data_IF_139010503155
#
_entry.id   IF_139010503155
#
_cell.length_a   1.000
_cell.length_b   1.000
_cell.length_c   1.000
_cell.angle_alpha   90.00
_cell.angle_beta   90.00
_cell.angle_gamma   90.00
#
_symmetry.space_group_name_H-M   'P 1'
#
loop_
_entity.id
_entity.type
_entity.pdbx_description
1 polymer ?
#
# COMPACT_ATOMS: atom_id res chain seq x y z
N UNK A 1 -26.34 11.39 -7.41
CA UNK A 1 -26.33 9.88 -7.54
C UNK A 1 -25.05 9.57 -6.77
N UNK A 2 -25.81 8.34 -5.52
CA UNK A 2 -24.44 7.93 -4.94
C UNK A 2 -25.02 6.43 -4.24
N UNK A 3 -24.04 5.26 -4.89
CA UNK A 3 -24.26 3.87 -4.41
C UNK A 3 -23.00 3.18 -5.11
N UNK A 4 -21.89 2.36 -4.06
CA UNK A 4 -21.03 1.91 -4.86
C UNK A 4 -19.86 1.11 -3.40
N UNK A 5 -20.70 0.83 -2.58
CA UNK A 5 -19.99 0.69 -0.90
C UNK A 5 -21.14 -0.61 -0.89
N UNK A 6 -21.04 -1.84 -1.39
CA UNK A 6 -21.45 -3.18 -0.95
C UNK A 6 -21.12 -4.23 -1.49
N UNK A 7 -20.10 -4.66 -1.13
CA UNK A 7 -19.75 -5.74 -1.18
C UNK A 7 -18.36 -7.08 -0.07
N UNK A 8 -19.46 -6.86 0.51
CA UNK A 8 -18.82 -7.91 1.52
C UNK A 8 -19.59 -8.50 2.70
N UNK A 9 -20.85 -8.31 2.72
CA UNK A 9 -21.90 -8.17 3.95
C UNK A 9 -23.24 -9.36 3.03
N UNK A 10 -23.59 -10.31 3.78
CA UNK A 10 -24.70 -11.35 2.96
C UNK A 10 -26.39 -10.67 3.39
N UNK A 11 -27.22 -10.74 2.67
CA UNK A 11 -28.63 -9.94 2.79
C UNK A 11 -29.08 -10.76 4.57
N UNK A 12 -29.75 -9.53 4.46
CA UNK A 12 -30.48 -10.13 6.22
C UNK A 12 -31.74 -10.98 5.63
N UNK A 13 -32.40 -11.94 6.42
CA UNK A 13 -32.99 -13.03 6.55
C UNK A 13 -34.49 -12.56 6.68
N UNK A 14 -35.72 -13.48 5.87
CA UNK A 14 -36.83 -12.89 5.96
C UNK A 14 -37.30 -13.88 7.04
N UNK A 15 -37.95 -12.68 7.96
CA UNK A 15 -38.92 -13.04 8.96
C UNK A 15 -39.57 -13.53 8.48
N UNK A 16 -40.27 -15.03 9.10
CA UNK A 16 -41.85 -15.58 8.91
C UNK A 16 -42.53 -15.05 10.58
N UNK A 17 -43.66 -14.72 10.31
CA UNK A 17 -44.43 -14.57 11.87
C UNK A 17 -45.23 -15.16 12.63
N UNK A 18 -45.10 -15.00 14.37
CA UNK A 18 -45.84 -15.65 14.46
C UNK A 18 -46.24 -15.07 16.35
N UNK A 19 -47.66 -14.96 16.46
CA UNK A 19 -48.53 -13.82 17.84
C UNK A 19 -48.07 -14.96 18.79
N UNK A 20 -48.59 -14.93 19.74
CA UNK A 20 -48.43 -13.91 20.66
C UNK A 20 -48.76 -14.16 21.88
N UNK A 21 -48.34 -13.09 23.32
CA UNK A 21 -48.80 -12.94 24.43
C UNK A 21 -48.32 -13.56 25.95
N UNK A 22 -49.04 -13.57 26.69
CA UNK A 22 -48.27 -12.40 27.52
C UNK A 22 -47.48 -12.82 29.30
N UNK A 23 -47.00 -11.64 29.24
CA UNK A 23 -47.00 -11.33 31.21
C UNK A 23 -46.30 -12.56 32.10
N UNK A 24 -45.49 -11.74 32.97
CA UNK A 24 -45.80 -11.95 33.90
C UNK A 24 -44.79 -10.56 34.95
N UNK A 25 -45.26 -10.01 35.88
CA UNK A 25 -44.08 -9.03 36.72
C UNK A 25 -44.00 -9.46 38.23
N UNK A 26 -42.69 -9.25 38.93
CA UNK A 26 -42.64 -8.75 39.63
C UNK A 26 -41.85 -7.30 40.12
N UNK A 27 -41.91 -6.48 41.49
CA UNK A 27 -41.20 -5.68 41.66
C UNK A 27 -40.15 -5.86 42.54
N UNK A 28 -38.99 -5.01 43.30
CA UNK A 28 -39.63 -3.95 43.43
C UNK A 28 -37.93 -3.10 44.36
N UNK A 29 -38.09 -1.41 43.91
CA UNK A 29 -37.22 -0.66 45.02
C UNK A 29 -35.81 -0.46 45.12
N UNK A 30 -34.74 0.52 45.29
CA UNK A 30 -34.80 1.93 44.91
C UNK A 30 -34.28 2.88 45.99
N UNK A 31 -34.25 3.80 45.52
CA UNK A 31 -33.50 4.90 46.40
C UNK A 31 -32.09 5.08 46.74
N UNK A 32 -31.45 6.58 46.79
CA UNK A 32 -31.87 7.90 47.07
C UNK A 32 -30.94 8.94 46.67
N UNK A 33 -31.19 9.76 46.08
CA UNK A 33 -29.92 11.23 46.17
C UNK A 33 -30.55 12.34 47.15
N UNK A 34 -29.84 13.83 47.48
CA UNK A 34 -29.51 14.40 46.58
C UNK A 34 -27.79 15.08 46.83
N UNK A 35 -27.40 16.06 46.72
CA UNK A 35 -27.36 17.79 46.15
C UNK A 35 -26.57 18.00 45.39
N UNK A 36 -26.94 19.20 44.97
CA UNK A 36 -27.17 21.04 45.46
C UNK A 36 -26.27 21.61 45.57
N UNK A 37 -25.85 23.02 45.66
CA UNK A 37 -26.28 23.99 44.46
C UNK A 37 -24.63 24.96 44.24
N UNK A 38 -24.11 25.62 43.97
CA UNK A 38 -25.49 27.11 43.55
C UNK A 38 -24.24 28.03 43.29
N UNK A 39 -24.44 28.93 41.81
CA UNK A 39 -24.30 29.90 41.70
C UNK A 39 -22.89 31.18 41.30
N UNK A 40 -23.17 32.44 40.78
CA UNK A 40 -23.16 33.04 39.55
C UNK A 40 -22.68 33.81 39.23
N UNK A 41 -23.49 34.28 37.64
CA UNK A 41 -22.85 35.57 37.38
C UNK A 41 -21.89 35.48 36.19
N UNK A 42 -21.36 36.54 35.13
CA UNK A 42 -22.48 37.54 34.66
C UNK A 42 -22.12 37.90 32.97
N UNK A 43 -23.30 38.69 32.47
CA UNK A 43 -23.45 39.05 31.55
C UNK A 43 -22.43 40.26 31.08
N UNK A 44 -21.91 40.46 29.41
CA UNK A 44 -21.91 41.84 28.87
C UNK A 44 -22.00 41.62 27.75
N UNK A 45 -22.11 42.96 26.64
CA UNK A 45 -22.12 43.00 25.10
C UNK A 45 -22.23 44.81 24.82
N UNK A 46 -21.23 44.54 23.60
CA UNK A 46 -21.00 45.69 23.12
C UNK A 46 -20.19 45.68 21.81
N UNK A 47 -21.36 44.88 20.69
CA UNK A 47 -21.41 46.41 19.16
C UNK A 47 -19.81 47.51 19.13
N UNK A 48 -19.43 47.81 17.75
CA UNK A 48 -19.70 47.54 16.39
C UNK A 48 -19.00 48.30 15.97
N UNK A 49 -18.26 47.63 14.72
CA UNK A 49 -18.10 48.98 13.36
C UNK A 49 -17.47 48.05 11.68
N UNK A 50 -18.04 48.82 10.95
CA UNK A 50 -17.31 48.38 9.62
C UNK A 50 -16.83 49.55 8.78
N UNK A 51 -16.92 49.43 7.36
CA UNK A 51 -15.71 50.81 7.17
C UNK A 51 -14.60 50.76 6.96
N UNK A 52 -13.62 51.18 6.32
CA UNK A 52 -13.95 51.53 4.81
C UNK A 52 -12.47 50.49 4.17
N UNK A 53 -12.67 50.08 2.75
CA UNK A 53 -13.15 50.54 1.32
C UNK A 53 -11.89 51.14 1.12
N UNK A 54 -11.11 50.46 -0.34
CA UNK A 54 -10.75 51.63 -1.42
C UNK A 54 -10.60 49.95 -2.74
N UNK A 55 -10.18 50.60 -3.90
CA UNK A 55 -10.17 49.92 -5.21
C UNK A 55 -9.09 50.01 -6.22
N UNK A 56 -9.12 49.14 -6.70
CA UNK A 56 -8.22 49.04 -7.88
C UNK A 56 -7.57 47.95 -8.05
N UNK A 57 -7.13 47.52 -9.33
CA UNK A 57 -7.97 47.70 -10.81
C UNK A 57 -7.26 46.53 -11.49
N UNK A 58 -7.71 46.51 -12.90
CA UNK A 58 -7.85 45.12 -14.05
C UNK A 58 -6.76 45.79 -14.99
N UNK A 59 -5.66 45.29 -14.80
CA UNK A 59 -4.63 45.72 -16.29
C UNK A 59 -4.33 44.03 -17.01
N UNK A 60 -4.75 43.91 -18.23
CA UNK A 60 -4.01 43.07 -18.90
C UNK A 60 -3.59 43.71 -19.66
N UNK A 61 -1.89 42.92 -19.73
CA UNK A 61 -0.85 43.26 -20.98
C UNK A 61 -0.49 42.12 -21.27
N UNK A 62 -0.57 42.13 -22.53
CA UNK A 62 -0.20 41.10 -23.79
C UNK A 62 1.64 41.16 -24.28
N UNK A 63 2.17 39.75 -24.79
CA UNK A 63 3.43 40.24 -25.46
C UNK A 63 4.49 40.30 -24.93
N UNK A 64 5.67 39.40 -24.90
CA UNK A 64 6.82 39.72 -25.95
C UNK A 64 7.21 38.04 -26.46
N UNK A 65 6.95 37.27 -27.34
CA UNK A 65 7.42 36.63 -28.10
C UNK A 65 9.22 37.11 -28.40
N UNK A 66 10.13 36.38 -28.09
CA UNK A 66 11.33 36.59 -28.62
C UNK A 66 11.70 35.68 -30.04
N UNK A 67 11.84 36.00 -31.12
CA UNK A 67 12.75 35.55 -32.00
C UNK A 67 13.57 36.58 -32.72
N UNK A 68 14.81 35.92 -33.08
CA UNK A 68 15.86 35.48 -34.08
C UNK A 68 16.40 34.41 -34.47
N UNK A 69 16.18 34.28 -36.12
CA UNK A 69 16.63 34.62 -37.01
C UNK A 69 18.15 35.09 -36.90
N UNK A 70 18.64 34.74 -38.78
CA UNK A 70 18.29 34.00 -39.47
C UNK A 70 19.21 32.86 -40.29
N UNK A 71 18.26 32.65 -41.21
CA UNK A 71 19.27 31.85 -42.40
C UNK A 71 20.78 32.07 -42.70
N UNK A 72 21.79 30.76 -43.35
CA UNK A 72 22.67 31.06 -44.58
C UNK A 72 21.60 29.78 -45.41
N UNK A 73 22.23 29.92 -46.62
CA UNK A 73 22.07 28.80 -47.48
C UNK A 73 22.83 28.73 -48.86
N UNK A 74 23.10 27.73 -49.41
CA UNK A 74 23.56 27.52 -50.66
C UNK A 74 24.29 26.27 -51.07
N UNK A 75 24.23 25.21 -51.76
CA UNK A 75 24.64 24.43 -52.70
C UNK A 75 26.12 24.37 -53.29
N UNK A 76 26.68 23.85 -53.44
CA UNK A 76 26.75 23.24 -54.92
C UNK A 76 28.30 22.13 -55.17
N UNK A 77 27.77 21.45 -56.02
CA UNK A 77 29.07 20.00 -56.69
C UNK A 77 29.90 19.27 -56.36
N UNK A 78 29.64 17.75 -56.01
CA UNK A 78 29.81 16.84 -56.72
C UNK A 78 31.42 17.00 -56.62
N UNK A 79 32.07 15.77 -56.13
CA UNK A 79 33.10 14.36 -56.84
C UNK A 79 32.62 13.58 -55.59
N UNK A 80 32.90 12.58 -57.05
CA UNK A 80 33.01 11.02 -56.58
C UNK A 80 34.48 10.51 -56.66
N UNK A 81 34.85 9.69 -55.41
CA UNK A 81 36.28 9.33 -55.58
C UNK A 81 36.06 7.94 -54.28
N UNK A 82 36.12 6.76 -55.33
CA UNK A 82 35.67 5.80 -54.36
C UNK A 82 36.93 4.46 -54.55
N UNK A 83 37.38 4.48 -53.22
CA UNK A 83 38.09 3.52 -52.99
C UNK A 83 37.91 2.98 -51.20
N UNK A 84 38.05 1.76 -50.60
CA UNK A 84 37.85 0.91 -49.95
C UNK A 84 38.80 1.47 -48.52
N UNK A 85 37.89 1.08 -47.52
CA UNK A 85 38.44 1.22 -46.05
C UNK A 85 37.61 -0.01 -45.48
N UNK A 86 38.12 -0.79 -44.96
CA UNK A 86 37.91 -2.27 -44.35
C UNK A 86 37.09 -2.12 -42.63
N UNK A 87 36.77 -2.97 -43.11
CA UNK A 87 35.79 -2.92 -41.32
C UNK A 87 36.78 -2.92 -40.38
N UNK A 88 36.49 -1.98 -39.38
CA UNK A 88 36.99 -1.85 -37.89
C UNK A 88 35.67 -2.06 -37.02
N UNK A 89 34.67 -2.92 -37.29
CA UNK A 89 33.20 -2.93 -36.02
C UNK A 89 34.04 -2.76 -34.69
N UNK A 90 34.27 -1.99 -34.10
CA UNK A 90 34.33 -1.94 -32.69
C UNK A 90 32.54 -2.40 -31.76
N UNK A 91 32.44 -3.50 -31.97
CA UNK A 91 31.12 -3.68 -31.65
C UNK A 91 31.30 -3.98 -30.11
N UNK A 92 30.85 -3.13 -29.22
CA UNK A 92 30.42 -3.18 -27.85
C UNK A 92 29.14 -3.74 -27.82
N UNK A 93 29.98 -5.52 -27.41
CA UNK A 93 29.19 -6.22 -27.25
C UNK A 93 28.36 -6.56 -25.67
N UNK A 94 26.82 -6.00 -25.89
CA UNK A 94 26.19 -6.29 -25.11
C UNK A 94 26.19 -7.54 -24.48
N UNK A 95 26.81 -8.39 -24.06
CA UNK A 95 26.63 -9.78 -23.61
C UNK A 95 25.25 -10.07 -23.47
N UNK A 96 24.71 -10.64 -24.31
CA UNK A 96 23.06 -11.36 -23.70
C UNK A 96 23.47 -12.71 -22.55
N UNK A 97 23.26 -12.23 -20.98
CA UNK A 97 23.20 -12.63 -19.94
C UNK A 97 22.12 -13.63 -20.21
N UNK A 98 22.14 -15.45 -20.46
CA UNK A 98 21.94 -16.32 -20.72
C UNK A 98 20.36 -16.46 -19.75
N UNK A 99 19.02 -16.47 -20.38
CA UNK A 99 17.67 -16.80 -19.46
C UNK A 99 17.91 -17.59 -18.47
N UNK A 100 18.54 -18.77 -18.91
CA UNK A 100 18.72 -19.39 -17.48
C UNK A 100 19.49 -18.83 -16.16
N UNK A 101 20.83 -18.21 -16.24
CA UNK A 101 21.16 -17.75 -15.72
C UNK A 101 20.89 -16.52 -14.51
N UNK A 102 19.85 -15.79 -15.52
CA UNK A 102 18.51 -14.64 -15.16
C UNK A 102 17.97 -15.10 -13.96
N UNK A 103 17.37 -16.30 -14.03
CA UNK A 103 16.23 -17.25 -13.40
C UNK A 103 17.01 -17.37 -12.38
N UNK A 104 17.68 -18.40 -12.52
CA UNK A 104 18.54 -19.12 -11.46
C UNK A 104 19.36 -17.91 -10.23
N UNK A 105 19.25 -16.60 -10.59
CA UNK A 105 19.78 -15.79 -9.19
C UNK A 105 18.43 -15.55 -8.94
N UNK A 106 17.60 -15.13 -9.59
CA UNK A 106 16.42 -14.86 -8.68
C UNK A 106 15.84 -15.99 -7.77
N UNK A 107 16.78 -17.40 -8.09
CA UNK A 107 16.41 -18.42 -6.76
C UNK A 107 17.59 -18.42 -5.68
N UNK A 108 18.76 -17.59 -5.63
CA UNK A 108 19.67 -17.47 -5.17
C UNK A 108 19.84 -16.12 -4.18
N UNK A 109 18.97 -15.25 -4.60
CA UNK A 109 19.37 -14.13 -4.15
C UNK A 109 18.83 -13.84 -2.52
N UNK A 110 18.77 -12.62 -2.02
CA UNK A 110 18.54 -12.48 -0.46
C UNK A 110 17.53 -11.38 -0.39
N UNK A 111 16.24 -12.21 -0.77
CA UNK A 111 15.08 -11.18 -0.75
C UNK A 111 14.39 -11.10 0.55
N UNK A 112 13.71 -9.55 1.27
CA UNK A 112 13.42 -9.75 2.39
C UNK A 112 11.82 -8.29 2.02
N UNK A 113 10.88 -8.50 2.16
CA UNK A 113 9.74 -7.35 2.24
C UNK A 113 10.40 -5.96 2.98
N UNK A 114 10.53 -5.08 2.72
CA UNK A 114 10.39 -4.02 3.31
C UNK A 114 9.93 -3.26 4.05
N UNK A 115 8.68 -2.72 3.06
CA UNK A 115 7.63 -1.95 3.39
C UNK A 115 6.28 -1.27 2.67
N UNK A 116 5.38 -1.44 2.90
CA UNK A 116 4.23 -1.37 1.90
C UNK A 116 4.05 0.46 1.84
N UNK A 117 4.30 0.63 0.60
CA UNK A 117 3.93 2.03 0.85
C UNK A 117 2.54 2.68 0.19
N UNK A 118 1.67 3.48 1.05
CA UNK A 118 0.80 3.99 0.88
C UNK A 118 0.02 5.91 1.30
N UNK A 119 -1.16 5.97 0.76
CA UNK A 119 -1.70 7.31 0.90
C UNK A 119 -2.33 7.75 2.30
N UNK A 120 -2.10 8.57 2.95
CA UNK A 120 -2.97 8.91 3.86
C UNK A 120 -3.16 10.31 4.30
N UNK A 121 -5.01 10.80 4.64
CA UNK A 121 -5.34 12.01 4.32
C UNK A 121 -4.98 13.10 5.27
N UNK A 122 -4.61 12.68 6.75
CA UNK A 122 -4.05 12.53 7.94
C UNK A 122 -3.01 11.85 8.67
N UNK A 123 -1.48 12.48 8.81
CA UNK A 123 -0.77 11.94 9.19
C UNK A 123 -0.59 11.57 10.33
N UNK A 124 -0.79 12.68 11.39
CA UNK A 124 -0.53 12.43 12.67
C UNK A 124 -2.44 11.73 13.16
N UNK A 125 -3.20 11.43 12.79
CA UNK A 125 -4.23 11.13 13.08
C UNK A 125 -4.13 9.19 12.50
N UNK A 126 -3.53 9.21 11.63
CA UNK A 126 -2.86 7.55 10.99
C UNK A 126 -1.87 7.08 12.06
N UNK A 127 -0.53 7.65 11.89
CA UNK A 127 0.44 7.42 13.13
C UNK A 127 -0.87 7.49 14.95
N UNK A 128 -1.19 8.45 15.43
CA UNK A 128 -2.15 8.11 16.65
C UNK A 128 -2.85 6.49 16.54
N UNK A 129 -3.29 6.66 15.63
CA UNK A 129 -4.36 5.29 15.40
C UNK A 129 -3.45 3.99 15.39
N UNK A 130 -2.64 3.41 14.58
CA UNK A 130 -1.55 2.29 14.77
C UNK A 130 -0.81 2.42 16.38
N UNK A 131 -0.02 3.83 16.33
CA UNK A 131 0.65 3.47 18.00
C UNK A 131 -0.54 3.34 19.09
N UNK A 132 -1.90 3.52 19.11
CA UNK A 132 -2.34 3.57 20.16
C UNK A 132 -3.30 2.17 19.77
N UNK A 133 -4.02 2.29 18.63
CA UNK A 133 -4.79 0.81 18.63
C UNK A 133 -4.26 -0.47 17.97
N UNK A 134 -3.10 -0.21 17.02
CA UNK A 134 -2.54 -1.42 16.76
C UNK A 134 -1.18 -1.96 17.63
N UNK A 135 -0.81 -1.09 18.55
CA UNK A 135 0.71 -0.66 19.54
C UNK A 135 2.22 -0.92 18.23
N UNK A 136 1.85 -0.43 16.99
CA UNK A 136 2.97 0.01 16.35
C UNK A 136 3.63 0.72 17.06
N UNK A 137 4.78 1.20 16.29
CA UNK A 137 6.07 2.04 16.55
C UNK A 137 6.23 3.01 15.67
N UNK A 138 6.22 4.19 15.79
CA UNK A 138 6.43 5.15 15.22
C UNK A 138 8.10 5.35 15.39
N UNK A 139 8.97 4.67 14.10
CA UNK A 139 10.30 4.77 13.71
C UNK A 139 11.10 5.29 13.39
N UNK A 140 10.14 6.36 12.18
CA UNK A 140 11.02 7.41 11.71
C UNK A 140 10.07 8.33 10.70
N UNK A 141 10.26 9.77 10.98
CA UNK A 141 9.30 10.18 10.14
C UNK A 141 10.41 11.39 9.66
N UNK A 142 9.74 11.85 7.74
CA UNK A 142 10.82 12.66 7.45
C UNK A 142 9.58 13.80 7.15
N UNK A 143 10.44 15.13 6.62
CA UNK A 143 9.44 15.74 5.46
C UNK A 143 9.80 16.12 4.87
N UNK A 144 9.19 16.18 3.80
CA UNK A 144 9.83 17.05 2.41
C UNK A 144 9.48 17.78 1.47
N UNK A 145 9.50 19.34 2.10
CA UNK A 145 8.89 20.24 1.67
C UNK A 145 8.70 20.43 0.26
N UNK A 146 9.99 20.71 -0.01
CA UNK A 146 10.84 20.39 -1.86
C UNK A 146 9.71 20.05 -2.61
N UNK A 147 9.12 18.59 -2.15
CA UNK A 147 8.21 17.93 -3.20
C UNK A 147 6.86 17.82 -2.66
N UNK A 148 6.06 18.78 -1.34
CA UNK A 148 4.90 19.08 -0.94
C UNK A 148 4.48 17.02 -0.29
N UNK A 149 5.35 16.65 0.65
CA UNK A 149 5.11 15.19 0.96
C UNK A 149 5.37 15.09 2.38
N UNK A 150 5.29 14.69 3.40
CA UNK A 150 6.00 14.07 4.01
C UNK A 150 5.42 12.30 4.76
N UNK A 151 6.76 11.65 4.97
CA UNK A 151 6.70 10.25 5.22
C UNK A 151 7.09 10.11 6.57
N UNK A 152 5.96 8.59 7.04
CA UNK A 152 6.12 8.50 8.41
C UNK A 152 6.19 6.61 8.44
N UNK A 153 7.05 6.12 8.73
CA UNK A 153 7.65 4.49 8.98
C UNK A 153 7.09 3.89 10.56
N UNK A 154 6.38 3.25 10.23
CA UNK A 154 5.86 2.16 11.58
C UNK A 154 5.78 1.16 11.32
N UNK A 155 5.99 0.20 12.53
CA UNK A 155 5.92 -1.30 12.59
C UNK A 155 6.13 -1.99 13.96
N UNK A 156 6.59 -2.93 14.44
CA UNK A 156 6.37 -3.21 15.67
C UNK A 156 8.22 -3.78 16.06
N UNK A 157 9.29 -3.25 14.97
CA UNK A 157 10.45 -3.71 15.35
C UNK A 157 11.35 -2.70 14.09
N UNK A 158 12.27 -2.59 13.98
CA UNK A 158 13.27 -2.09 13.10
C UNK A 158 13.24 -1.81 11.82
N UNK A 159 13.51 -1.22 10.96
CA UNK A 159 13.19 -1.37 9.76
C UNK A 159 14.29 -2.43 8.82
N UNK A 160 15.25 -2.33 9.39
CA UNK A 160 16.22 -3.38 9.03
C UNK A 160 16.34 -4.55 9.01
N UNK A 161 15.30 -5.79 10.06
CA UNK A 161 14.83 -7.03 10.65
C UNK A 161 13.52 -6.93 9.64
N UNK A 162 12.41 -6.00 10.09
CA UNK A 162 10.98 -6.28 10.04
C UNK A 162 10.89 -5.45 8.95
N UNK A 163 9.28 -5.78 8.67
CA UNK A 163 8.45 -5.32 7.99
C UNK A 163 7.79 -4.32 8.38
N UNK A 164 7.62 -2.86 7.74
CA UNK A 164 6.98 -1.79 8.51
C UNK A 164 5.83 -1.21 7.32
N UNK A 165 5.22 -0.49 7.35
CA UNK A 165 4.26 0.38 6.61
C UNK A 165 4.89 2.04 6.38
N UNK A 166 5.27 2.62 5.40
CA UNK A 166 5.69 3.83 4.42
C UNK A 166 4.43 4.47 4.85
N UNK A 167 3.68 5.61 5.43
CA UNK A 167 3.12 6.34 4.97
C UNK A 167 3.39 7.54 4.42
N UNK A 168 2.37 7.81 3.49
CA UNK A 168 3.33 8.89 2.41
C UNK A 168 1.83 10.53 2.35
N UNK A 169 1.89 11.29 3.38
CA UNK A 169 1.25 12.65 3.22
C UNK A 169 1.49 13.51 2.24
N UNK A 170 0.28 13.73 1.36
CA UNK A 170 0.73 14.71 0.14
C UNK A 170 0.07 16.21 0.95
N UNK A 171 0.33 17.22 0.76
CA UNK A 171 0.21 18.23 1.47
C UNK A 171 -1.07 18.95 0.68
N UNK A 172 -2.18 18.96 1.70
CA UNK A 172 -3.75 19.44 1.41
C UNK A 172 -4.17 18.10 0.68
N UNK A 173 -3.95 17.16 0.67
CA UNK A 173 -4.54 16.24 0.26
C UNK A 173 -5.18 15.19 1.58
N UNK A 174 -7.08 14.81 1.50
CA UNK A 174 -7.25 14.88 2.74
C UNK A 174 -8.43 13.50 2.50
N UNK A 175 -7.92 12.59 1.29
CA UNK A 175 -8.52 11.13 0.90
C UNK A 175 -8.11 10.97 -0.51
N UNK A 176 -8.07 9.69 -0.59
CA UNK A 176 -8.04 8.42 -1.60
C UNK A 176 -8.75 7.51 -2.01
N UNK A 177 -8.82 7.18 -3.44
CA UNK A 177 -9.41 6.07 -3.15
C UNK A 177 -8.95 4.20 -3.33
N UNK A 178 -9.39 3.70 -2.03
CA UNK A 178 -8.87 2.42 -2.14
C UNK A 178 -8.85 1.81 -3.48
N UNK A 179 -9.62 1.60 -4.25
CA UNK A 179 -10.12 0.89 -5.18
C UNK A 179 -10.55 -0.29 -5.16
N UNK A 180 -10.96 -1.37 -5.82
CA UNK A 180 -11.56 -2.73 -5.36
C UNK A 180 -10.19 -3.90 -5.61
N UNK A 181 -9.26 -3.74 -6.21
CA UNK A 181 -8.31 -4.49 -6.32
C UNK A 181 -7.40 -4.77 -4.30
N UNK A 182 -7.64 -3.72 -3.67
CA UNK A 182 -6.52 -3.73 -2.61
C UNK A 182 -7.54 -4.69 -0.91
N UNK A 183 -7.07 -5.77 -0.74
CA UNK A 183 -7.64 -6.52 -0.12
C UNK A 183 -7.58 -5.80 1.84
N UNK A 184 -6.39 -6.36 2.08
CA UNK A 184 -6.00 -5.85 3.63
C UNK A 184 -4.37 -5.55 3.78
N UNK A 185 -4.39 -5.31 5.14
CA UNK A 185 -3.00 -5.64 5.49
C UNK A 185 -3.03 -6.51 7.28
N UNK A 186 -2.39 -7.24 7.30
CA UNK A 186 -2.31 -7.91 8.68
C UNK A 186 -1.60 -8.12 9.76
N UNK A 187 -1.80 -8.04 10.52
CA UNK A 187 -1.34 -8.41 12.33
C UNK A 187 -1.69 -9.48 12.72
N UNK A 188 -0.73 -10.10 13.00
CA UNK A 188 -0.86 -11.23 14.17
C UNK A 188 -1.14 -11.01 15.68
N UNK A 189 -1.59 -11.34 16.65
CA UNK A 189 -1.38 -11.25 17.56
C UNK A 189 -1.65 -12.92 18.16
N UNK A 190 -1.36 -12.73 19.28
CA UNK A 190 -1.87 -14.03 20.51
C UNK A 190 -3.56 -14.22 21.09
N UNK A 191 -3.52 -12.90 21.17
CA UNK A 191 -4.95 -12.63 21.43
C UNK A 191 -5.65 -11.60 20.93
N UNK A 192 -6.45 -12.00 19.43
CA UNK A 192 -7.37 -11.03 18.70
C UNK A 192 -8.43 -10.78 19.69
N UNK A 193 -9.04 -11.55 20.35
CA UNK A 193 -9.96 -10.89 20.96
C UNK A 193 -10.10 -9.44 21.92
N UNK A 194 -9.27 -9.74 23.15
CA UNK A 194 -8.49 -8.52 23.78
C UNK A 194 -7.68 -7.43 22.97
N UNK A 195 -6.76 -7.60 21.71
CA UNK A 195 -6.49 -6.67 20.38
C UNK A 195 -7.99 -5.80 19.76
N UNK A 196 -9.00 -6.52 19.85
CA UNK A 196 -10.14 -6.03 19.53
C UNK A 196 -10.76 -4.70 20.45
N UNK A 197 -11.18 -5.60 21.42
CA UNK A 197 -11.67 -4.69 22.75
C UNK A 197 -10.77 -3.66 22.90
N UNK A 198 -9.24 -4.06 23.06
CA UNK A 198 -8.33 -2.71 23.36
C UNK A 198 -8.45 -1.60 21.85
N UNK A 199 -8.74 -1.91 20.50
CA UNK A 199 -8.69 -1.22 19.19
C UNK A 199 -10.14 -0.44 19.74
N UNK A 200 -11.35 -0.96 20.41
CA UNK A 200 -12.91 -0.40 20.57
C UNK A 200 -12.58 0.44 21.39
N UNK A 201 -11.94 0.27 22.71
CA UNK A 201 -11.89 1.21 23.67
C UNK A 201 -11.64 2.64 23.18
N UNK A 202 -10.24 2.77 22.26
CA UNK A 202 -9.72 3.43 21.27
C UNK A 202 -10.60 4.18 20.18
N UNK A 203 -11.41 4.11 19.98
CA UNK A 203 -12.62 4.67 18.97
C UNK A 203 -11.95 3.92 17.82
N UNK A 204 -11.76 3.04 17.53
CA UNK A 204 -11.24 2.07 16.12
C UNK A 204 -12.31 1.26 15.43
N UNK A 205 -12.81 1.18 14.53
CA UNK A 205 -13.90 0.86 13.66
C UNK A 205 -13.64 -0.53 13.58
N UNK A 206 -13.95 -1.40 14.05
CA UNK A 206 -14.27 -2.97 13.80
C UNK A 206 -15.65 -3.35 13.03
N UNK A 207 -14.84 -3.47 11.79
CA UNK A 207 -16.00 -4.39 10.74
C UNK A 207 -16.33 -5.30 10.54
N UNK A 208 -15.67 -6.67 11.43
CA UNK A 208 -15.77 -7.88 11.67
C UNK A 208 -14.97 -8.32 12.71
N UNK A 209 -16.80 -9.04 13.98
CA UNK A 209 -15.83 -9.30 14.94
C UNK A 209 -15.25 -10.53 15.17
N UNK A 210 -14.51 -10.45 16.24
CA UNK A 210 -13.31 -11.78 16.67
C UNK A 210 -14.09 -13.15 16.60
N UNK A 211 -13.70 -14.13 15.67
CA UNK A 211 -14.02 -15.34 15.47
C UNK A 211 -13.63 -16.43 14.04
N UNK A 212 -14.02 -17.43 14.24
CA UNK A 212 -13.36 -18.32 13.54
C UNK A 212 -13.79 -18.18 11.83
N UNK A 213 -12.37 -17.98 11.01
CA UNK A 213 -12.50 -18.01 9.39
C UNK A 213 -13.97 -18.76 8.73
N UNK A 214 -14.83 -18.55 8.03
CA UNK A 214 -15.88 -18.69 7.31
C UNK A 214 -14.92 -20.36 6.58
N UNK A 215 -15.33 -21.81 6.95
CA UNK A 215 -14.54 -22.19 6.93
C UNK A 215 -13.00 -22.93 7.38
N UNK A 216 -12.76 -22.33 8.81
CA UNK A 216 -11.69 -23.15 9.40
C UNK A 216 -11.94 -22.76 10.77
N UNK A 217 -10.58 -22.57 11.28
CA UNK A 217 -10.57 -22.48 12.88
C UNK A 217 -10.01 -21.21 13.58
N UNK A 218 -8.79 -20.77 12.42
CA UNK A 218 -8.24 -19.25 12.66
C UNK A 218 -9.55 -18.55 13.13
N UNK A 219 -9.25 -18.06 14.62
CA UNK A 219 -10.05 -17.28 14.84
C UNK A 219 -9.24 -15.67 14.10
N UNK A 220 -10.38 -15.02 13.41
CA UNK A 220 -9.64 -13.45 13.01
C UNK A 220 -10.69 -12.49 12.39
N UNK A 221 -10.51 -11.11 13.12
CA UNK A 221 -11.64 -9.89 13.07
C UNK A 221 -10.92 -9.04 11.61
N UNK A 222 -11.74 -8.01 11.35
CA UNK A 222 -11.23 -6.90 10.53
C UNK A 222 -11.89 -5.52 11.09
N UNK A 223 -10.82 -4.56 11.31
CA UNK A 223 -10.70 -3.34 11.62
C UNK A 223 -10.44 -2.54 10.33
N UNK A 224 -10.82 -1.55 10.47
CA UNK A 224 -10.89 -0.37 9.01
C UNK A 224 -10.23 0.70 10.05
N UNK A 225 -9.33 1.28 9.58
CA UNK A 225 -8.47 2.49 9.89
C UNK A 225 -8.75 3.90 9.46
N UNK A 226 -8.12 5.09 9.59
CA UNK A 226 -8.72 6.81 9.68
C UNK A 226 -9.05 7.03 8.27
N UNK A 227 -8.42 6.22 7.13
CA UNK A 227 -8.65 6.81 5.28
C UNK A 227 -9.56 5.41 5.08
N UNK A 228 -9.81 4.45 5.51
CA UNK A 228 -10.48 3.37 4.85
C UNK A 228 -9.94 2.06 4.55
N UNK A 229 -8.11 2.28 4.99
CA UNK A 229 -7.58 0.41 5.11
C UNK A 229 -7.86 -0.26 5.94
N UNK A 230 -8.30 -1.87 5.40
CA UNK A 230 -8.99 -2.92 6.34
C UNK A 230 -7.40 -3.60 6.69
N UNK A 231 -7.22 -4.11 8.03
CA UNK A 231 -6.63 -4.51 8.75
C UNK A 231 -7.36 -5.68 9.15
N UNK A 232 -6.59 -7.17 8.62
CA UNK A 232 -6.94 -8.07 9.61
C UNK A 232 -6.47 -8.20 10.68
N UNK A 233 -6.95 -8.67 11.83
CA UNK A 233 -6.08 -9.27 12.94
C UNK A 233 -6.15 -10.68 12.93
N UNK A 234 -5.38 -11.73 13.28
CA UNK A 234 -5.07 -13.05 12.97
C UNK A 234 -4.69 -14.00 14.39
N UNK A 235 -5.75 -14.25 14.83
CA UNK A 235 -4.65 -15.10 16.10
C UNK A 235 -3.64 -16.27 15.65
N UNK A 236 -2.49 -15.91 16.00
CA UNK A 236 -1.56 -17.05 15.88
C UNK A 236 -0.40 -17.04 17.15
N UNK A 237 0.42 -18.01 17.43
CA UNK A 237 1.34 -18.47 18.52
C UNK A 237 2.26 -16.46 18.72
N UNK A 238 3.18 -16.30 19.50
CA UNK A 238 4.04 -15.39 19.09
C UNK A 238 5.34 -15.99 18.17
N UNK A 239 5.32 -15.05 17.26
CA UNK A 239 5.68 -14.31 15.55
C UNK A 239 7.02 -13.23 15.92
N UNK A 240 8.43 -13.75 15.16
CA UNK A 240 9.29 -12.88 14.94
C UNK A 240 8.56 -11.18 13.95
N UNK A 241 7.51 -11.59 13.32
CA UNK A 241 7.21 -10.33 12.51
C UNK A 241 5.34 -10.07 12.78
N UNK A 242 4.93 -9.49 13.24
CA UNK A 242 3.40 -9.42 13.07
C UNK A 242 2.48 -8.36 12.26
N UNK A 243 3.50 -7.92 11.56
CA UNK A 243 2.81 -7.14 10.36
C UNK A 243 2.93 -8.30 8.96
N UNK A 244 2.16 -9.63 9.10
CA UNK A 244 2.82 -10.31 8.53
C UNK A 244 1.74 -10.60 7.46
N UNK A 245 1.24 -10.02 7.08
CA UNK A 245 0.29 -9.80 5.76
C UNK A 245 0.05 -8.55 4.58
N UNK A 246 0.25 -8.33 3.31
CA UNK A 246 -0.03 -8.06 2.29
C UNK A 246 -1.02 -8.43 1.39
N UNK A 247 -2.61 -8.51 1.39
CA UNK A 247 -3.76 -8.62 0.50
C UNK A 247 -3.70 -7.97 -0.63
N UNK A 248 -3.57 -8.58 -1.95
CA UNK A 248 -3.84 -8.00 -3.60
C UNK A 248 -4.85 -9.00 -3.59
N UNK A 249 -5.62 -8.63 -5.03
CA UNK A 249 -7.12 -9.49 -5.62
C UNK A 249 -5.96 -8.84 -6.84
N UNK A 250 -6.57 -10.53 -7.87
CA UNK A 250 -5.86 -10.54 -8.96
C UNK A 250 -6.64 -11.42 -9.71
N UNK A 251 -6.92 -11.17 -11.13
CA UNK A 251 -7.86 -11.84 -11.88
C UNK A 251 -7.43 -13.12 -12.24
N UNK A 252 -5.83 -13.53 -12.14
CA UNK A 252 -5.89 -15.11 -12.47
C UNK A 252 -4.50 -15.52 -11.51
N UNK A 253 -4.95 -16.68 -10.61
CA UNK A 253 -4.71 -16.51 -9.50
C UNK A 253 -3.18 -17.61 -9.89
N UNK A 254 -3.33 -18.07 -10.89
CA UNK A 254 -1.87 -19.16 -11.44
C UNK A 254 -1.24 -18.58 -12.41
N UNK A 255 -1.34 -17.75 -13.06
CA UNK A 255 0.00 -16.24 -13.81
C UNK A 255 0.05 -15.47 -12.53
N UNK A 256 -0.08 -15.04 -11.44
CA UNK A 256 0.26 -14.35 -10.32
C UNK A 256 1.20 -15.23 -9.88
N UNK A 257 0.98 -16.35 -9.12
CA UNK A 257 1.72 -16.98 -8.55
C UNK A 257 3.19 -17.44 -9.10
N UNK A 258 3.43 -17.99 -10.58
CA UNK A 258 3.87 -17.72 -11.04
C UNK A 258 5.28 -16.79 -12.15
N UNK A 259 4.05 -15.30 -11.83
CA UNK A 259 4.72 -14.33 -11.77
C UNK A 259 5.88 -13.64 -10.62
N UNK A 260 5.04 -14.02 -9.15
CA UNK A 260 5.90 -13.98 -8.22
C UNK A 260 6.92 -15.08 -8.24
N UNK A 261 7.00 -15.94 -8.69
CA UNK A 261 8.08 -17.59 -8.67
C UNK A 261 9.00 -16.84 -9.15
N UNK A 262 8.99 -16.68 -10.86
CA UNK A 262 9.83 -16.52 -11.51
C UNK A 262 10.53 -15.13 -11.69
N UNK A 263 9.88 -13.75 -11.24
CA UNK A 263 10.28 -12.34 -10.97
C UNK A 263 10.86 -11.87 -9.92
N UNK A 264 10.33 -12.41 -9.04
CA UNK A 264 10.03 -12.24 -7.41
C UNK A 264 10.75 -13.38 -6.52
N UNK A 265 11.14 -14.05 -7.31
CA UNK A 265 11.39 -15.53 -6.14
C UNK A 265 11.04 -15.73 -4.72
N UNK A 266 9.52 -15.55 -4.82
CA UNK A 266 8.89 -15.40 -4.09
C UNK A 266 8.56 -17.49 -4.20
N UNK A 267 8.46 -18.35 -2.76
CA UNK A 267 7.87 -19.32 -2.67
C UNK A 267 6.67 -19.74 -2.61
N UNK A 268 5.69 -20.10 -3.01
CA UNK A 268 4.60 -20.48 -2.84
C UNK A 268 4.16 -21.29 -1.18
N UNK A 269 3.62 -20.74 -0.24
CA UNK A 269 3.88 -20.79 1.18
C UNK A 269 2.70 -22.07 1.04
N UNK A 270 2.03 -21.78 0.61
CA UNK A 270 0.53 -22.34 1.06
C UNK A 270 -0.33 -21.83 -0.38
N UNK A 271 -1.67 -22.61 -0.81
CA UNK A 271 -2.97 -22.13 -1.48
C UNK A 271 -4.05 -22.84 -0.30
N UNK A 272 -4.99 -22.07 -0.87
CA UNK A 272 -6.53 -22.55 -0.17
C UNK A 272 -7.17 -22.50 -1.55
N UNK A 273 -8.46 -23.37 -2.12
CA UNK A 273 -9.89 -22.81 -2.96
C UNK A 273 -10.80 -23.52 -1.54
N UNK A 274 -12.08 -21.97 -1.95
CA UNK A 274 -12.97 -22.16 -1.08
C UNK A 274 -14.22 -21.71 -1.91
N UNK A 275 -14.47 -23.16 -2.66
CA UNK A 275 -15.94 -22.53 -3.56
C UNK A 275 -16.84 -22.43 -2.82
N UNK A 276 -17.72 -22.62 -1.96
CA UNK A 276 -18.71 -22.25 -0.73
C UNK A 276 -18.99 -20.98 -0.87
N UNK A 277 -17.43 -19.97 -1.00
CA UNK A 277 -17.40 -18.89 -0.87
C UNK A 277 -17.14 -18.06 -2.45
N UNK A 278 -16.52 -18.76 -3.47
CA UNK A 278 -16.22 -18.70 -4.84
C UNK A 278 -14.79 -18.04 -4.64
N UNK A 279 -14.32 -18.17 -3.67
CA UNK A 279 -12.98 -17.70 -4.09
C UNK A 279 -11.34 -18.25 -4.10
N UNK A 280 -10.23 -18.09 -4.31
CA UNK A 280 -9.04 -19.22 -4.20
C UNK A 280 -8.03 -17.88 -3.69
N UNK A 281 -7.00 -18.24 -2.98
CA UNK A 281 -5.94 -18.00 -2.14
C UNK A 281 -4.37 -18.41 -2.61
N UNK A 282 -3.35 -17.95 -2.79
CA UNK A 282 -1.98 -18.20 -2.53
C UNK A 282 -1.60 -17.35 -1.45
N UNK A 283 -0.48 -17.49 -0.59
CA UNK A 283 0.12 -17.05 0.03
C UNK A 283 1.68 -16.83 -0.33
N UNK A 284 2.09 -16.07 -0.26
CA UNK A 284 3.57 -15.39 -1.75
C UNK A 284 4.59 -15.30 -0.71
N UNK A 285 5.91 -16.18 -0.41
CA UNK A 285 7.01 -15.13 0.73
C UNK A 285 8.76 -15.81 0.70
N UNK A 286 9.44 -15.49 1.20
CA UNK A 286 10.80 -15.93 0.84
C UNK A 286 11.10 -16.96 2.59
N UNK A 287 10.28 -16.52 3.74
CA UNK A 287 10.77 -17.75 4.48
C UNK A 287 9.16 -18.10 5.08
N UNK A 288 8.45 -18.98 6.29
CA UNK A 288 7.72 -19.92 6.36
C UNK A 288 6.54 -18.56 6.97
N UNK A 289 5.10 -19.17 6.53
CA UNK A 289 4.25 -17.75 6.91
C UNK A 289 3.49 -17.93 8.15
N UNK A 290 4.48 -18.30 9.23
CA UNK A 290 4.53 -17.93 10.43
C UNK A 290 5.28 -16.83 11.22
N UNK A 291 6.69 -16.62 10.58
CA UNK A 291 7.84 -16.16 10.49
C UNK A 291 8.10 -14.98 9.63
N UNK A 292 7.30 -14.62 8.52
CA UNK A 292 7.43 -13.31 8.13
C UNK A 292 6.39 -13.11 7.33
N UNK A 293 6.11 -11.61 7.01
CA UNK A 293 5.49 -11.24 6.11
C UNK A 293 5.28 -11.58 4.45
N UNK A 294 4.21 -12.28 4.54
CA UNK A 294 3.41 -13.17 3.38
C UNK A 294 3.11 -11.54 2.04
N UNK A 295 2.96 -12.40 0.72
CA UNK A 295 1.93 -11.65 0.20
C UNK A 295 0.85 -12.53 -0.40
N UNK A 296 -0.44 -11.94 0.36
CA UNK A 296 -1.43 -13.17 -0.18
C UNK A 296 -1.70 -12.56 -1.19
N UNK A 297 -2.38 -13.72 -2.27
CA UNK A 297 -3.20 -13.27 -3.78
C UNK A 297 -4.29 -13.66 -3.89
N UNK A 298 -5.39 -13.08 -3.95
CA UNK A 298 -6.77 -13.69 -3.54
C UNK A 298 -7.45 -13.53 -5.21
N UNK A 299 -8.00 -14.55 -5.48
CA UNK A 299 -8.70 -14.55 -6.97
C UNK A 299 -10.14 -15.03 -6.25
N UNK A 300 -11.36 -13.74 -7.02
CA UNK A 300 -12.87 -14.26 -6.79
C UNK A 300 -13.40 -14.89 -8.10
N UNK A 301 -14.27 -16.26 -8.05
CA UNK A 301 -14.44 -16.37 -9.51
C UNK A 301 -14.84 -16.02 -10.24
N UNK A 302 -14.41 -15.97 -11.64
CA UNK A 302 -15.02 -15.33 -12.79
C UNK A 302 -14.84 -13.24 -12.74
N UNK A 303 -14.13 -12.90 -11.18
CA UNK A 303 -13.54 -11.82 -11.72
C UNK A 303 -12.04 -11.15 -12.05
N UNK A 304 -11.90 -10.91 -13.04
CA UNK A 304 -10.69 -10.57 -13.71
C UNK A 304 -10.13 -9.65 -13.31
N UNK A 305 -10.66 -8.80 -13.24
CA UNK A 305 -10.18 -6.84 -13.03
C UNK A 305 -10.59 -6.08 -12.10
N UNK A 306 -9.81 -5.63 -11.12
CA UNK A 306 -10.00 -4.63 -10.14
C UNK A 306 -9.61 -3.55 -9.94
N UNK A 307 -10.28 -2.44 -9.97
CA UNK A 307 -9.38 -1.03 -9.81
C UNK A 307 -8.51 -0.58 -8.39
N UNK A 308 -7.31 -0.49 -9.10
CA UNK A 308 -5.94 -0.23 -8.18
C UNK A 308 -6.13 0.89 -6.82
N UNK A 309 -6.83 1.79 -7.50
CA UNK A 309 -7.34 3.32 -6.45
C UNK A 309 -5.62 4.37 -6.81
N UNK A 310 -5.47 4.59 -6.20
CA UNK A 310 -4.92 5.85 -5.54
C UNK A 310 -4.40 5.92 -4.49
N UNK A 311 -4.80 5.43 -3.51
CA UNK A 311 -4.21 5.12 -2.12
C UNK A 311 -2.86 4.24 -2.10
N UNK A 312 -3.14 2.78 -2.33
CA UNK A 312 -2.34 2.13 -2.08
C UNK A 312 -0.80 2.86 -3.45
N UNK A 313 0.30 2.61 -2.80
CA UNK A 313 1.15 3.12 -3.82
C UNK A 313 2.11 1.45 -4.11
N UNK A 314 3.15 0.65 -3.66
CA UNK A 314 4.00 -0.43 -3.82
C UNK A 314 3.77 -1.14 -2.58
N UNK A 315 4.29 -2.38 -2.69
CA UNK A 315 5.49 -3.15 -2.00
C UNK A 315 6.91 -2.84 -2.36
N UNK A 316 7.89 -2.73 -1.34
CA UNK A 316 9.17 -2.88 -1.51
C UNK A 316 9.44 -4.01 -1.30
N UNK A 317 10.49 -4.51 -2.21
CA UNK A 317 11.59 -5.62 -1.58
C UNK A 317 13.14 -5.46 -1.70
N UNK A 318 13.84 -5.93 -0.81
CA UNK A 318 15.23 -5.67 -0.94
C UNK A 318 15.86 -7.10 -1.69
N UNK A 319 16.77 -6.66 -2.47
CA UNK A 319 17.34 -7.67 -3.62
C UNK A 319 19.20 -7.10 -3.43
N UNK A 320 19.88 -7.94 -3.09
CA UNK A 320 21.59 -8.03 -3.07
C UNK A 320 22.36 -7.36 -4.90
N UNK A 321 21.00 -7.04 -6.33
CA UNK A 321 21.44 -6.70 -6.91
C UNK A 321 20.07 -6.58 -7.75
N UNK A 322 19.46 -4.57 -7.64
CA UNK A 322 18.74 -4.43 -8.56
C UNK A 322 18.89 -4.82 -10.09
N UNK A 323 20.22 -4.57 -10.74
CA UNK A 323 20.27 -4.83 -11.95
C UNK A 323 19.61 -6.43 -12.53
N UNK A 324 20.57 -7.54 -11.76
CA UNK A 324 19.74 -8.57 -12.23
C UNK A 324 18.62 -9.07 -12.12
N UNK A 325 17.82 -8.90 -11.26
CA UNK A 325 16.92 -8.25 -10.53
C UNK A 325 15.88 -8.14 -11.81
N UNK A 326 15.89 -6.58 -11.56
CA UNK A 326 15.37 -6.22 -13.03
C UNK A 326 14.94 -6.80 -14.46
N UNK A 327 16.62 -7.49 -14.93
CA UNK A 327 16.63 -8.69 -16.25
C UNK A 327 16.20 -9.57 -15.92
N UNK A 328 15.41 -10.72 -14.72
CA UNK A 328 14.62 -11.40 -15.00
C UNK A 328 13.51 -10.69 -14.86
N UNK A 329 12.73 -9.70 -14.22
CA UNK A 329 11.44 -8.93 -14.25
C UNK A 329 11.26 -8.51 -16.03
N UNK A 330 12.22 -8.18 -16.78
CA UNK A 330 12.19 -7.62 -18.11
C UNK A 330 11.93 -9.26 -18.91
N UNK A 331 12.26 -10.23 -18.52
CA UNK A 331 12.21 -11.74 -19.01
C UNK A 331 10.65 -12.14 -18.81
N UNK A 332 10.22 -12.12 -17.51
CA UNK A 332 9.36 -12.50 -17.22
C UNK A 332 7.90 -11.89 -17.71
N UNK A 333 8.02 -10.40 -17.20
CA UNK A 333 7.53 -9.84 -17.82
C UNK A 333 6.65 -9.95 -19.44
N UNK A 334 7.51 -10.45 -20.59
CA UNK A 334 7.30 -10.90 -21.77
C UNK A 334 6.45 -12.19 -21.58
N UNK A 335 6.97 -12.83 -20.98
CA UNK A 335 5.90 -14.20 -21.02
C UNK A 335 4.53 -14.13 -20.26
N UNK A 336 4.21 -13.52 -19.40
CA UNK A 336 3.67 -13.57 -17.96
C UNK A 336 2.58 -12.25 -17.89
N UNK A 337 3.18 -11.12 -18.54
CA UNK A 337 2.53 -9.69 -18.41
C UNK A 337 3.36 -9.13 -17.22
N UNK A 338 2.66 -7.70 -17.18
CA UNK A 338 3.82 -6.70 -16.49
C UNK A 338 4.25 -5.66 -17.36
N UNK A 339 4.66 -4.94 -16.38
CA UNK A 339 5.67 -3.84 -17.53
C UNK A 339 6.72 -3.65 -16.13
N UNK A 340 8.04 -3.11 -16.33
CA UNK A 340 9.09 -1.89 -15.76
C UNK A 340 8.51 -0.54 -16.24
N UNK A 341 8.64 0.31 -14.80
CA UNK A 341 7.80 1.48 -14.97
C UNK A 341 9.27 2.36 -14.56
N UNK A 342 10.42 1.45 -14.09
CA UNK A 342 11.33 2.67 -13.65
C UNK A 342 12.85 1.48 -14.03
N UNK A 343 13.65 1.93 -14.86
CA UNK A 343 14.83 1.13 -14.83
C UNK A 343 15.90 0.70 -14.44
N UNK A 344 16.53 0.24 -13.83
CA UNK A 344 17.35 -0.27 -12.44
C UNK A 344 18.31 1.04 -11.96
N UNK A 345 18.61 1.40 -11.09
CA UNK A 345 20.28 2.62 -11.23
C UNK A 345 19.37 3.27 -9.99
N UNK A 346 20.21 4.07 -9.42
CA UNK A 346 20.49 5.10 -8.17
C UNK A 346 19.38 6.21 -8.71
N UNK A 347 18.55 6.55 -7.34
CA UNK A 347 17.74 7.88 -7.49
C UNK A 347 18.84 9.08 -7.01
N UNK A 348 18.37 10.06 -8.10
CA UNK A 348 19.29 11.41 -7.96
C UNK A 348 18.87 12.19 -6.52
N UNK A 349 20.53 12.32 -6.30
CA UNK A 349 20.46 12.61 -4.76
C UNK A 349 20.95 11.92 -3.25
N UNK A 350 20.07 10.87 -3.12
CA UNK A 350 20.41 9.77 -2.46
C UNK A 350 20.89 8.82 -2.77
N UNK A 351 20.99 8.40 -4.11
CA UNK A 351 22.29 7.63 -4.81
C UNK A 351 21.61 5.94 -4.27
N UNK A 352 20.68 5.58 -3.58
CA UNK A 352 20.03 4.44 -3.68
C UNK A 352 19.34 4.09 -4.50
N UNK A 353 19.83 2.66 -5.21
CA UNK A 353 19.90 1.78 -6.80
C UNK A 353 18.31 0.85 -6.01
N UNK A 354 17.41 1.49 -7.24
CA UNK A 354 15.97 0.82 -7.38
C UNK A 354 16.00 0.45 -8.67
N UNK A 355 14.82 -0.33 -8.84
CA UNK A 355 13.82 -0.97 -10.20
C UNK A 355 12.85 -0.90 -9.77
N UNK A 356 11.76 -0.55 -10.71
CA UNK A 356 10.69 -0.96 -10.52
C UNK A 356 9.36 -1.48 -11.38
N UNK A 357 8.59 -1.59 -11.24
CA UNK A 357 7.96 -2.33 -12.00
C UNK A 357 5.94 -2.80 -11.67
N UNK A 358 5.38 -3.38 -12.63
CA UNK A 358 3.62 -3.63 -12.25
C UNK A 358 4.19 -4.71 -12.84
N UNK A 359 2.88 -5.84 -11.82
CA UNK A 359 2.87 -7.32 -12.03
C UNK A 359 1.65 -7.24 -13.32
N UNK A 360 1.26 -8.32 -13.49
CA UNK A 360 0.12 -8.65 -14.70
C UNK A 360 -1.10 -7.93 -14.40
N UNK A 361 -1.49 -7.48 -13.13
CA UNK A 361 -2.62 -7.07 -12.68
C UNK A 361 -2.70 -5.90 -12.24
N UNK A 362 -1.87 -5.25 -12.71
CA UNK A 362 -1.07 -3.85 -12.73
C UNK A 362 -0.77 -3.36 -10.86
N UNK A 363 -0.21 -4.26 -10.06
CA UNK A 363 0.16 -3.98 -8.52
C UNK A 363 1.88 -3.28 -8.85
N UNK A 364 1.56 -2.28 -8.24
CA UNK A 364 3.37 -1.94 -8.44
C UNK A 364 4.26 -2.30 -7.45
N UNK A 365 5.66 -3.05 -8.11
CA UNK A 365 6.50 -3.42 -6.85
C UNK A 365 7.62 -2.43 -7.50
N UNK A 366 8.62 -2.30 -6.05
CA UNK A 366 10.15 -1.59 -5.98
C UNK A 366 10.59 -2.62 -5.43
N UNK A 367 11.97 -2.99 -6.47
CA UNK A 367 13.40 -3.27 -5.90
C UNK A 367 13.90 -2.61 -5.63
N UNK A 368 14.68 -2.41 -4.32
CA UNK A 368 15.62 -2.12 -3.74
C UNK A 368 17.19 -2.43 -3.40
N UNK A 369 18.46 -1.96 -3.31
CA UNK A 369 19.54 -2.38 -3.46
C UNK A 369 19.62 -2.48 -1.45
N UNK A 370 19.63 -3.45 -0.86
CA UNK A 370 20.01 -3.97 0.47
C UNK A 370 20.90 -3.43 1.10
N UNK A 371 21.78 -2.67 0.74
CA UNK A 371 23.09 -2.35 1.10
C UNK A 371 22.90 -0.80 0.97
N UNK A 372 22.27 -0.32 0.47
CA UNK A 372 22.08 1.51 -0.18
C UNK A 372 20.90 1.20 1.19
N UNK A 373 19.44 0.65 1.07
CA UNK A 373 18.46 0.63 1.74
C UNK A 373 19.30 0.64 3.28
N UNK A 374 19.95 0.06 3.86
CA UNK A 374 20.50 -0.17 5.31
C UNK A 374 21.55 1.29 5.34
N UNK A 375 22.16 1.94 4.52
CA UNK A 375 22.28 3.54 4.34
C UNK A 375 21.32 4.17 4.45
N UNK A 376 19.90 3.91 4.64
CA UNK A 376 19.02 5.24 4.13
C UNK A 376 18.23 4.94 5.82
N UNK A 377 18.52 4.00 6.85
CA UNK A 377 18.59 3.80 8.26
C UNK A 377 19.50 4.14 9.23
N UNK A 378 20.80 4.52 8.48
CA UNK A 378 21.80 5.47 9.30
C UNK A 378 21.43 6.88 9.08
N UNK A 379 19.99 7.88 8.66
CA UNK A 379 20.25 9.27 8.41
C UNK A 379 19.01 9.47 9.13
#
# INVERSE_FOLDING_TARGET
MAAAAALLSPPPALTSSSSSLPSILPTARGRSRPNCLNRTGQLSLRTSAAVDSCSSAAAASMSSFSRRDLLFSALTSSFVFTLPISDMASSTGTESVPSENVLEWVKQDRRRFLHAVYRVGDLDRTIKFYTECFGMKLLRKRDIPEENYSNAFLGFGPEDTHFVVELTYNYGVDKYDIGSGFGHFAIASEDVYKLVEDIRAKGGKVTREPGPVKGGTTVIAFVQDPDGYTFELIQRGPTPEPLCQIMLRVGDLERSIKFYEKACGMKLLRTKDNPDYKYKIAMMGYADEYETTVLELTYNYGVSEYTKGNAYAQVAISTDDVYKSAAAVDLVTKDLGGKITRQPGPIPGINTKITSFLDPDGWKVVLVDHSDFLKELEK
#
